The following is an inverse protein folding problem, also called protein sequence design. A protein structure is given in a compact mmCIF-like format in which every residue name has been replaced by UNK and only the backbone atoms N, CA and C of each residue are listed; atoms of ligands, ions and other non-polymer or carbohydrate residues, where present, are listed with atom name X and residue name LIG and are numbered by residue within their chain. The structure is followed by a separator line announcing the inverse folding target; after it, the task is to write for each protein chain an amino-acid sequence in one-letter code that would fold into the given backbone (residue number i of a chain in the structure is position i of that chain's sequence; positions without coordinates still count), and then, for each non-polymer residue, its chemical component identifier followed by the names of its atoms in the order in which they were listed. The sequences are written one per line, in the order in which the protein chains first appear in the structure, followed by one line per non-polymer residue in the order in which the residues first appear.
data_IF_239535722915
#
_entry.id   IF_239535722915
#
_cell.length_a   1.000
_cell.length_b   1.000
_cell.length_c   1.000
_cell.angle_alpha   90.00
_cell.angle_beta   90.00
_cell.angle_gamma   90.00
#
_symmetry.space_group_name_H-M   'P 1'
#
loop_
_entity.id
_entity.type
_entity.pdbx_description
1 polymer ?
#
# COMPACT_ATOMS: atom_id res chain seq x y z
N UNK A 1 -33.10 33.94 -7.06
CA UNK A 1 -31.95 34.05 -6.75
C UNK A 1 -31.43 32.89 -5.64
N UNK A 2 -32.26 31.29 -5.36
CA UNK A 2 -32.51 31.51 -4.16
C UNK A 2 -31.12 29.84 -4.24
N UNK A 3 -31.00 29.14 -5.20
CA UNK A 3 -30.08 27.99 -5.42
C UNK A 3 -28.70 28.37 -5.25
N UNK A 4 -28.34 29.34 -5.31
CA UNK A 4 -26.86 30.10 -4.66
C UNK A 4 -26.74 29.77 -3.52
N UNK A 5 -28.14 29.70 -2.46
CA UNK A 5 -27.61 30.17 -1.08
C UNK A 5 -27.56 28.49 -0.66
N UNK A 6 -28.66 27.40 -1.43
CA UNK A 6 -27.94 26.34 -1.63
C UNK A 6 -26.65 25.31 -1.97
N UNK A 7 -26.04 26.05 -2.95
CA UNK A 7 -24.67 25.37 -3.66
C UNK A 7 -23.41 26.45 -3.34
N UNK A 8 -23.19 27.45 -2.77
CA UNK A 8 -22.02 27.77 -1.43
C UNK A 8 -21.86 26.98 -0.29
N UNK A 9 -22.82 26.67 0.17
CA UNK A 9 -22.65 25.74 1.49
C UNK A 9 -22.12 24.50 1.19
N UNK A 10 -22.72 23.79 0.32
CA UNK A 10 -22.77 22.67 -0.69
C UNK A 10 -21.63 22.39 -0.98
N UNK A 11 -20.73 23.17 -2.09
CA UNK A 11 -19.35 23.80 -2.27
C UNK A 11 -18.28 23.25 -1.20
N UNK A 12 -18.40 24.23 -0.35
CA UNK A 12 -17.74 24.85 0.83
C UNK A 12 -17.71 23.30 1.79
N UNK A 13 -18.60 22.12 1.97
CA UNK A 13 -18.86 21.22 2.40
C UNK A 13 -18.29 19.60 1.80
N UNK A 14 -18.55 19.91 0.40
CA UNK A 14 -17.63 18.95 -0.54
C UNK A 14 -16.33 19.08 -0.33
N UNK A 15 -15.89 20.54 -0.34
CA UNK A 15 -14.59 20.91 0.11
C UNK A 15 -13.81 20.66 1.40
N UNK A 16 -14.64 20.82 2.63
CA UNK A 16 -13.88 19.78 3.72
C UNK A 16 -13.84 18.86 3.92
N UNK A 17 -14.69 18.22 3.17
CA UNK A 17 -15.01 16.51 3.22
C UNK A 17 -14.02 16.18 2.08
N UNK A 18 -13.63 16.75 0.97
CA UNK A 18 -12.51 16.18 0.40
C UNK A 18 -10.90 16.27 1.17
N UNK A 19 -10.52 17.65 1.90
CA UNK A 19 -9.61 17.89 2.87
C UNK A 19 -9.92 16.52 4.19
N UNK A 20 -10.46 16.13 4.57
CA UNK A 20 -10.92 15.49 5.83
C UNK A 20 -10.37 13.76 5.15
N UNK A 21 -11.15 13.60 4.12
CA UNK A 21 -10.47 12.08 3.26
C UNK A 21 -9.35 13.05 3.22
N UNK A 22 -8.79 13.27 2.42
CA UNK A 22 -7.48 13.79 2.16
C UNK A 22 -6.10 13.55 3.37
N UNK A 23 -6.42 14.32 4.22
CA UNK A 23 -5.45 14.21 6.08
C UNK A 23 -5.35 12.67 6.38
N UNK A 24 -6.58 12.72 6.43
CA UNK A 24 -6.81 10.47 6.47
C UNK A 24 -6.16 9.54 6.05
N UNK A 25 -6.46 9.84 4.45
CA UNK A 25 -5.48 9.27 3.70
C UNK A 25 -3.85 9.36 3.92
N UNK A 26 -3.32 10.16 3.84
CA UNK A 26 -2.12 10.84 4.91
C UNK A 26 -1.47 10.33 5.92
N UNK A 27 -2.50 10.17 6.65
CA UNK A 27 -2.33 9.72 8.17
C UNK A 27 -2.68 8.24 7.84
N UNK A 28 -2.96 7.82 7.09
CA UNK A 28 -3.53 6.36 7.20
C UNK A 28 -1.94 5.61 6.64
N UNK A 29 -1.07 5.93 6.77
CA UNK A 29 0.25 5.42 6.15
C UNK A 29 0.78 4.78 4.99
N UNK A 30 -0.50 5.07 3.87
CA UNK A 30 -0.46 4.58 2.45
C UNK A 30 0.65 4.91 1.48
N UNK A 31 1.40 5.75 2.29
CA UNK A 31 2.47 5.98 2.00
C UNK A 31 4.01 5.38 2.01
N UNK A 32 3.95 5.26 3.07
CA UNK A 32 4.97 4.41 3.36
C UNK A 32 5.67 3.01 3.04
N UNK A 33 4.40 2.32 2.30
CA UNK A 33 4.66 0.96 1.52
C UNK A 33 4.92 0.96 -0.05
N UNK A 34 5.37 2.31 -0.04
CA UNK A 34 5.87 2.89 -1.22
C UNK A 34 7.37 2.72 -1.76
N UNK A 35 8.12 2.83 -0.49
CA UNK A 35 9.54 2.81 -0.60
C UNK A 35 9.92 1.68 -0.63
N UNK A 36 8.78 0.38 -0.12
CA UNK A 36 9.49 -0.98 0.17
C UNK A 36 9.52 -1.87 -1.11
N UNK A 37 8.65 -1.45 -2.39
CA UNK A 37 8.88 -1.89 -3.54
C UNK A 37 9.39 -0.82 -4.21
N UNK A 38 9.94 0.14 -4.43
CA UNK A 38 11.03 1.23 -5.28
C UNK A 38 12.42 0.40 -4.51
N UNK A 39 12.19 -0.18 -3.48
CA UNK A 39 13.77 -1.03 -2.91
C UNK A 39 14.18 -1.93 -4.00
N UNK A 40 12.96 -2.93 -4.55
CA UNK A 40 12.83 -4.79 -4.91
C UNK A 40 13.62 -3.99 -6.73
N UNK A 41 12.56 -3.24 -7.05
CA UNK A 41 12.73 -2.77 -8.66
C UNK A 41 13.85 -2.59 -8.83
N UNK A 42 15.11 -1.69 -8.40
CA UNK A 42 16.23 -1.19 -8.35
C UNK A 42 17.51 -2.12 -7.76
N UNK A 43 17.03 -2.69 -6.90
CA UNK A 43 18.14 -4.06 -6.16
C UNK A 43 17.95 -5.02 -6.97
N UNK A 44 17.07 -5.85 -7.60
CA UNK A 44 17.08 -6.97 -8.01
C UNK A 44 17.83 -7.33 -9.01
N UNK A 45 18.63 -6.41 -9.86
CA UNK A 45 20.15 -6.57 -10.54
C UNK A 45 21.14 -6.91 -10.03
N UNK A 46 20.91 -6.86 -8.49
CA UNK A 46 22.35 -7.10 -8.02
C UNK A 46 22.15 -8.43 -6.97
N UNK A 47 21.25 -9.70 -7.75
CA UNK A 47 21.01 -10.91 -6.80
C UNK A 47 22.08 -12.18 -7.73
N UNK A 48 23.02 -12.22 -7.25
CA UNK A 48 23.04 -13.51 -8.06
C UNK A 48 22.58 -14.99 -7.97
N UNK A 49 21.79 -14.81 -6.73
CA UNK A 49 21.21 -16.48 -6.22
C UNK A 49 20.29 -16.13 -5.84
N UNK A 50 19.33 -16.69 -6.86
CA UNK A 50 18.09 -16.53 -6.94
C UNK A 50 17.95 -18.56 -6.62
N UNK A 51 17.72 -19.35 -5.16
CA UNK A 51 17.50 -20.62 -5.31
C UNK A 51 16.33 -20.62 -5.34
N UNK A 52 15.32 -21.28 -6.31
CA UNK A 52 13.93 -21.42 -6.26
C UNK A 52 13.48 -21.89 -5.14
N UNK A 53 12.46 -21.20 -4.76
CA UNK A 53 11.66 -21.53 -3.44
C UNK A 53 10.86 -22.75 -3.39
N UNK A 54 11.62 -24.03 -3.24
CA UNK A 54 11.04 -25.07 -3.07
C UNK A 54 10.71 -25.67 -1.93
N UNK A 55 10.14 -25.18 -1.16
CA UNK A 55 9.89 -25.19 0.53
C UNK A 55 8.45 -26.24 0.38
N UNK A 56 8.72 -27.00 -0.15
CA UNK A 56 8.40 -28.08 -0.09
C UNK A 56 9.58 -29.42 0.17
N UNK A 57 10.18 -29.39 1.11
CA UNK A 57 10.47 -30.34 1.89
C UNK A 57 9.74 -30.90 3.40
N UNK A 58 8.22 -31.38 2.87
CA UNK A 58 7.89 -31.89 4.11
C UNK A 58 8.14 -33.16 4.23
N UNK A 59 8.49 -33.89 5.12
CA UNK A 59 8.23 -34.61 6.02
C UNK A 59 8.70 -35.83 5.12
N UNK A 60 10.00 -36.60 4.83
CA UNK A 60 10.04 -37.73 5.57
C UNK A 60 11.82 -38.01 4.90
N UNK A 61 12.45 -39.20 5.72
CA UNK A 61 11.86 -40.43 6.70
C UNK A 61 13.26 -40.48 7.81
N UNK A 62 13.57 -39.73 8.95
CA UNK A 62 13.47 -41.19 9.82
C UNK A 62 14.64 -42.08 10.18
N UNK A 63 15.10 -41.86 10.58
CA UNK A 63 16.04 -43.16 11.20
C UNK A 63 16.40 -44.74 10.91
N UNK A 64 17.42 -45.17 10.70
CA UNK A 64 17.60 -46.00 11.56
C UNK A 64 19.05 -46.63 10.77
N UNK A 65 19.71 -46.53 11.71
CA UNK A 65 21.23 -47.34 12.14
C UNK A 65 22.29 -47.50 10.89
#
# INVERSE_FOLDING_TARGET
MDIIYTLIPLMIGLGLMGVIVFIWSVRSGQYDDLEGDAHRILMDDDDPLLPGNETNKTKDNNNDN
#
